data_IF_327574518659
#
_entry.id   IF_327574518659
#
_cell.length_a   1.000
_cell.length_b   1.000
_cell.length_c   1.000
_cell.angle_alpha   90.00
_cell.angle_beta   90.00
_cell.angle_gamma   90.00
#
_symmetry.space_group_name_H-M   'P 1'
#
loop_
_entity.id
_entity.type
_entity.pdbx_description
1 polymer ?
#
# COMPACT_ATOMS: atom_id res chain seq x y z
N UNK A 1 -5.42 8.56 16.56
CA UNK A 1 -6.65 8.11 16.19
C UNK A 1 -6.66 8.67 14.80
N UNK A 2 -6.70 7.78 13.68
CA UNK A 2 -6.16 8.20 12.42
C UNK A 2 -7.56 7.41 11.37
N UNK A 3 -8.13 8.90 10.51
CA UNK A 3 -9.15 8.17 9.50
C UNK A 3 -8.44 7.53 8.25
N UNK A 4 -9.09 6.59 7.86
CA UNK A 4 -9.16 6.52 6.04
C UNK A 4 -10.39 7.13 5.90
N UNK A 5 -9.50 7.64 4.24
CA UNK A 5 -10.64 8.07 3.08
C UNK A 5 -12.21 7.78 2.83
N UNK A 6 -12.04 5.48 2.32
CA UNK A 6 -13.06 5.04 2.47
C UNK A 6 -13.65 4.67 3.92
N UNK A 7 -13.98 5.59 4.80
CA UNK A 7 -14.31 5.66 6.32
C UNK A 7 -13.95 4.54 6.78
N UNK A 8 -12.54 4.09 6.82
CA UNK A 8 -11.75 2.98 8.07
C UNK A 8 -11.47 3.71 9.13
N UNK A 9 -11.06 3.43 10.01
CA UNK A 9 -10.49 4.19 11.47
C UNK A 9 -9.85 3.15 11.75
N UNK A 10 -8.61 3.76 12.12
CA UNK A 10 -7.32 3.31 12.90
C UNK A 10 -7.65 3.89 14.07
N UNK A 11 -7.16 3.30 15.56
CA UNK A 11 -6.32 3.62 16.90
C UNK A 11 -5.20 3.25 17.42
N UNK A 12 -4.41 3.98 17.40
CA UNK A 12 -2.73 3.66 17.67
C UNK A 12 -3.30 3.90 19.26
N UNK A 13 -3.20 2.74 20.39
CA UNK A 13 -3.47 2.12 21.97
C UNK A 13 -1.89 2.37 22.00
N UNK A 14 -0.94 3.13 21.40
CA UNK A 14 0.83 2.33 22.16
C UNK A 14 1.52 1.62 21.75
N UNK A 15 0.94 -0.45 22.16
CA UNK A 15 1.56 -1.02 22.26
C UNK A 15 0.15 -2.00 20.93
N UNK A 16 -0.73 -1.57 20.43
CA UNK A 16 -1.51 -1.77 19.63
C UNK A 16 -1.95 -1.27 18.60
N UNK A 17 -1.91 -1.33 17.14
CA UNK A 17 -3.12 -0.48 16.32
C UNK A 17 -4.16 -1.46 16.52
N UNK A 18 -5.40 -0.86 16.15
CA UNK A 18 -6.68 -1.68 16.21
C UNK A 18 -7.26 -0.81 14.97
N UNK A 19 -7.70 -1.31 13.88
CA UNK A 19 -9.33 -0.55 12.32
C UNK A 19 -10.13 -1.24 13.43
N UNK A 20 -10.94 -0.48 13.42
CA UNK A 20 -12.44 -0.31 13.85
C UNK A 20 -13.01 -0.38 13.02
N UNK A 21 -13.35 0.22 11.63
CA UNK A 21 -13.63 -0.15 10.28
C UNK A 21 -13.04 -0.26 8.83
N UNK A 22 -13.14 -1.33 8.55
CA UNK A 22 -11.92 -2.13 8.02
C UNK A 22 -12.07 -1.94 6.23
N UNK A 23 -11.23 -1.61 5.99
CA UNK A 23 -11.22 -1.28 4.21
C UNK A 23 -9.91 -0.95 3.95
N UNK A 24 -9.40 -1.29 2.48
CA UNK A 24 -7.83 -1.45 2.16
C UNK A 24 -6.97 -0.22 2.60
N UNK A 25 -7.76 0.72 2.30
CA UNK A 25 -6.77 2.32 2.65
C UNK A 25 -6.71 2.40 4.47
N UNK A 26 -7.42 1.84 5.05
CA UNK A 26 -7.26 1.69 7.18
C UNK A 26 -6.18 0.33 7.12
N UNK A 27 -6.28 -0.39 6.64
CA UNK A 27 -5.72 -1.77 6.24
C UNK A 27 -4.00 -1.06 6.00
N UNK A 28 -3.77 -0.18 4.71
CA UNK A 28 -2.61 0.21 4.52
C UNK A 28 -1.89 1.38 5.62
N UNK A 29 -3.10 2.22 5.89
CA UNK A 29 -2.45 3.25 6.83
C UNK A 29 -2.09 2.63 8.37
N UNK A 30 -2.74 1.58 8.83
CA UNK A 30 -2.18 0.97 9.95
C UNK A 30 -1.12 0.27 10.05
N UNK A 31 -0.94 -0.69 9.17
CA UNK A 31 0.60 -1.41 8.02
C UNK A 31 1.97 -0.21 8.22
N UNK A 32 1.41 0.66 7.57
CA UNK A 32 2.29 1.43 7.25
C UNK A 32 2.80 2.01 9.04
N UNK A 33 1.93 2.62 9.58
CA UNK A 33 2.07 3.22 11.46
C UNK A 33 3.16 1.99 11.81
N UNK A 34 2.34 0.65 11.88
CA UNK A 34 2.67 -0.58 12.60
C UNK A 34 4.58 -0.89 12.31
N UNK A 35 4.73 -0.77 10.94
CA UNK A 35 6.11 -0.63 10.70
C UNK A 35 6.90 0.43 11.16
N UNK A 36 6.88 1.62 10.95
CA UNK A 36 7.31 2.72 11.60
C UNK A 36 7.47 2.57 12.98
N UNK A 37 6.83 1.99 13.54
CA UNK A 37 6.42 1.78 15.18
C UNK A 37 7.63 0.60 15.85
N UNK A 38 7.23 -0.69 15.04
CA UNK A 38 7.58 -1.68 15.55
C UNK A 38 8.47 -2.34 14.57
N UNK A 39 9.31 -1.35 14.55
CA UNK A 39 10.30 -1.51 13.29
C UNK A 39 11.53 -3.05 14.36
N UNK A 40 11.73 -4.41 13.42
CA UNK A 40 12.15 -5.30 13.94
C UNK A 40 11.25 -6.02 14.62
N UNK A 41 9.82 -5.85 14.85
CA UNK A 41 9.37 -7.17 15.58
C UNK A 41 8.41 -7.53 14.70
N UNK A 42 7.98 -8.97 14.71
CA UNK A 42 6.75 -9.36 14.21
C UNK A 42 5.48 -9.15 14.51
N UNK A 43 4.94 -8.98 13.87
CA UNK A 43 3.75 -8.10 13.90
C UNK A 43 2.53 -9.18 14.02
N UNK A 44 1.67 -9.41 15.14
CA UNK A 44 0.13 -10.26 15.63
C UNK A 44 -0.79 -9.35 14.47
N UNK A 45 -1.36 -10.33 13.67
CA UNK A 45 -2.60 -9.67 13.14
C UNK A 45 -3.63 -10.35 13.89
N UNK A 46 -4.86 -9.24 14.41
CA UNK A 46 -5.94 -9.67 15.17
C UNK A 46 -7.07 -9.97 14.09
N UNK A 47 -7.76 -10.52 13.98
CA UNK A 47 -8.98 -10.29 12.85
C UNK A 47 -9.15 -11.77 12.30
N UNK A 48 -9.88 -11.59 11.08
CA UNK A 48 -10.62 -13.11 10.31
C UNK A 48 -9.30 -13.29 9.26
N UNK A 49 -9.76 -14.46 9.15
CA UNK A 49 -8.20 -15.17 8.29
C UNK A 49 -8.28 -14.19 6.72
N UNK A 50 -9.11 -14.22 6.32
CA UNK A 50 -9.73 -13.07 5.10
C UNK A 50 -8.84 -11.83 5.24
N UNK A 51 -9.20 -11.23 6.47
CA UNK A 51 -8.35 -9.75 6.84
C UNK A 51 -6.87 -10.12 7.19
N UNK A 52 -6.60 -11.09 7.48
CA UNK A 52 -4.89 -11.53 7.96
C UNK A 52 -4.23 -11.27 5.89
N UNK A 53 -5.08 -12.21 5.56
CA UNK A 53 -4.15 -12.47 4.45
C UNK A 53 -4.49 -11.19 3.09
N UNK A 54 -4.97 -10.13 3.41
CA UNK A 54 -5.50 -9.25 2.25
C UNK A 54 -4.48 -8.25 2.81
N UNK A 55 -4.29 -8.32 4.33
CA UNK A 55 -2.83 -7.36 5.27
C UNK A 55 -1.58 -7.58 4.35
N UNK A 56 -1.45 -9.04 4.63
CA UNK A 56 -0.03 -9.48 4.06
C UNK A 56 -0.31 -9.45 2.55
N UNK A 57 -1.04 -9.43 1.47
CA UNK A 57 -0.84 -9.14 0.09
C UNK A 57 -0.67 -8.11 0.02
N UNK A 58 -1.36 -6.93 1.00
CA UNK A 58 -0.81 -5.05 0.78
C UNK A 58 0.61 -5.34 1.02
N UNK A 59 1.27 -5.51 1.96
CA UNK A 59 2.15 -5.75 2.65
C UNK A 59 3.49 -6.20 1.17
N UNK A 60 2.85 -7.34 0.75
CA UNK A 60 3.98 -7.68 0.00
C UNK A 60 4.02 -6.95 -1.52
N UNK A 61 2.94 -6.23 -2.02
CA UNK A 61 2.55 -5.35 -3.20
C UNK A 61 3.51 -4.26 -2.25
N UNK A 62 3.14 -3.43 -2.11
CA UNK A 62 3.97 -2.07 -1.63
C UNK A 62 5.30 -2.57 -1.09
N UNK A 63 5.78 -3.76 -0.72
CA UNK A 63 7.04 -3.97 -0.35
C UNK A 63 7.33 -3.75 0.89
N UNK A 64 6.28 -3.38 1.86
CA UNK A 64 6.67 -2.98 3.42
C UNK A 64 7.34 -4.06 3.77
N UNK A 65 8.66 -3.32 4.51
CA UNK A 65 9.70 -4.36 5.54
C UNK A 65 8.59 -4.65 6.80
N UNK A 66 7.60 -5.43 6.44
CA UNK A 66 6.97 -5.90 8.08
C UNK A 66 7.53 -7.33 7.54
N UNK A 67 7.40 -7.63 9.57
CA UNK A 67 7.54 -9.41 9.52
C UNK A 67 6.49 -9.36 10.02
N UNK A 68 5.43 -10.24 9.67
CA UNK A 68 4.68 -11.29 10.58
C UNK A 68 4.49 -12.55 11.31
N UNK A 69 4.14 -12.27 12.72
CA UNK A 69 4.28 -13.66 13.66
C UNK A 69 3.89 -14.71 13.15
N UNK A 70 2.84 -14.87 11.99
CA UNK A 70 2.40 -15.85 11.29
C UNK A 70 3.16 -15.83 10.06
N UNK A 71 4.07 -17.11 9.77
CA UNK A 71 4.82 -17.88 8.49
C UNK A 71 3.92 -17.83 7.38
N UNK A 72 2.93 -18.22 7.60
CA UNK A 72 1.90 -18.41 6.49
C UNK A 72 1.81 -16.92 5.80
N UNK A 73 1.67 -15.68 6.58
CA UNK A 73 1.32 -14.43 5.82
C UNK A 73 2.93 -13.84 5.20
N UNK A 74 3.73 -14.30 6.05
CA UNK A 74 5.00 -13.51 5.24
C UNK A 74 5.27 -14.57 3.87
N UNK A 75 5.42 -16.12 4.28
CA UNK A 75 5.06 -16.80 2.56
C UNK A 75 4.22 -15.47 1.58
N UNK A 76 3.09 -15.14 1.71
CA UNK A 76 1.75 -14.83 0.39
C UNK A 76 2.72 -13.70 0.58
N UNK A 77 3.03 -12.90 1.54
CA UNK A 77 3.91 -11.51 1.22
C UNK A 77 4.72 -11.32 0.48
N UNK A 78 5.68 -12.67 0.50
CA UNK A 78 6.91 -12.73 -0.11
C UNK A 78 7.00 -12.92 -1.71
N UNK A 79 5.48 -14.28 -1.69
CA UNK A 79 4.89 -14.39 -3.20
C UNK A 79 4.56 -13.39 -4.08
N UNK A 80 3.95 -12.35 -3.42
CA UNK A 80 2.89 -11.31 -3.66
C UNK A 80 4.24 -10.67 -4.74
N UNK A 81 5.02 -10.16 -3.05
CA UNK A 81 6.12 -9.31 -3.59
C UNK A 81 6.92 -9.52 -4.61
N UNK A 82 6.85 -11.20 -4.61
CA UNK A 82 7.94 -11.50 -6.16
C UNK A 82 7.51 -11.84 -7.35
N UNK A 83 5.88 -11.81 -7.50
CA UNK A 83 4.81 -11.61 -8.68
C UNK A 83 5.37 -10.01 -9.11
N UNK A 84 5.29 -9.07 -8.46
CA UNK A 84 4.96 -7.78 -8.78
C UNK A 84 6.30 -6.90 -9.33
N UNK A 85 7.23 -7.96 -8.74
CA UNK A 85 8.62 -7.35 -9.31
C UNK A 85 9.36 -7.85 -10.54
N UNK A 86 8.50 -9.21 -10.95
CA UNK A 86 8.74 -9.82 -12.38
C UNK A 86 7.95 -9.67 -13.28
N UNK A 87 7.08 -8.19 -13.01
CA UNK A 87 6.21 -7.03 -14.28
C UNK A 87 7.49 -6.40 -14.80
N UNK A 88 8.75 -7.06 -15.22
CA UNK A 88 10.25 -6.05 -15.71
C UNK A 88 9.29 -5.08 -16.74
N UNK A 89 8.28 -5.50 -17.59
CA UNK A 89 7.86 -4.44 -18.56
C UNK A 89 6.99 -3.44 -18.16
N UNK A 90 6.56 -3.01 -16.98
CA UNK A 90 5.78 -1.72 -16.62
C UNK A 90 6.63 -0.79 -16.83
N UNK A 91 5.97 0.33 -17.83
CA UNK A 91 6.81 1.79 -17.88
C UNK A 91 6.49 2.59 -16.60
N UNK A 92 5.28 2.32 -15.28
CA UNK A 92 5.05 2.73 -14.89
C UNK A 92 6.34 2.53 -13.03
N UNK A 93 6.53 1.45 -13.43
CA UNK A 93 7.68 0.74 -12.40
C UNK A 93 8.97 1.51 -12.13
N UNK A 94 9.47 1.38 -14.03
CA UNK A 94 10.09 2.47 -14.31
C UNK A 94 10.60 3.43 -13.75
N UNK A 95 9.26 4.02 -14.48
CA UNK A 95 8.95 5.61 -14.11
C UNK A 95 9.00 5.90 -12.27
N UNK A 96 8.51 4.94 -11.71
CA UNK A 96 8.80 5.32 -10.45
C UNK A 96 10.22 4.91 -9.92
N UNK A 97 10.30 4.42 -10.36
CA UNK A 97 12.28 3.95 -10.17
C UNK A 97 13.21 5.08 -10.13
N UNK A 98 13.16 5.69 -11.43
CA UNK A 98 13.76 7.15 -11.62
C UNK A 98 13.30 7.88 -10.69
N UNK A 99 12.18 8.39 -10.51
CA UNK A 99 11.25 9.12 -9.63
C UNK A 99 12.20 8.96 -7.68
N UNK A 100 11.97 8.10 -7.91
CA UNK A 100 12.70 7.59 -6.16
C UNK A 100 13.99 7.57 -6.16
N UNK A 101 15.08 7.96 -6.98
CA UNK A 101 16.44 8.00 -6.95
C UNK A 101 16.68 9.68 -6.40
N UNK A 102 15.46 10.26 -6.96
CA UNK A 102 15.49 11.71 -6.66
C UNK A 102 14.39 12.71 -5.50
N UNK A 103 13.84 11.66 -4.71
CA UNK A 103 12.62 11.66 -4.42
C UNK A 103 12.71 12.02 -2.99
N UNK A 104 14.30 12.21 -2.42
CA UNK A 104 14.45 13.08 -1.18
C UNK A 104 13.39 12.38 -0.01
N UNK A 105 12.43 12.72 0.35
CA UNK A 105 11.42 12.71 1.41
C UNK A 105 10.43 12.30 0.78
N UNK A 106 9.47 12.43 -0.46
CA UNK A 106 8.81 11.81 -0.91
C UNK A 106 8.68 10.82 -1.93
N UNK A 107 8.66 9.72 -1.64
CA UNK A 107 8.50 8.37 -1.91
C UNK A 107 7.22 8.06 -2.85
N UNK A 108 7.43 7.90 -4.33
CA UNK A 108 6.35 7.32 -5.26
C UNK A 108 6.15 5.84 -5.02
N UNK A 109 5.41 5.12 -5.10
CA UNK A 109 4.76 3.77 -5.00
C UNK A 109 3.47 3.58 -6.12
N UNK A 110 3.50 2.14 -6.51
CA UNK A 110 2.41 1.68 -7.25
C UNK A 110 1.37 1.74 -6.26
N UNK A 111 0.16 1.47 -6.47
CA UNK A 111 -1.07 1.71 -6.18
C UNK A 111 -1.98 0.67 -6.57
N UNK A 112 -2.16 -0.37 -6.63
CA UNK A 112 -3.37 -1.38 -7.22
C UNK A 112 -4.74 -1.68 -6.67
N UNK A 113 -5.17 -0.76 -5.69
CA UNK A 113 -6.28 -1.14 -4.79
C UNK A 113 -7.77 -0.30 -5.50
N UNK A 114 -7.72 0.02 -4.36
CA UNK A 114 -9.15 0.99 -4.94
C UNK A 114 -8.79 2.76 -4.37
N UNK A 115 -9.33 3.79 -5.62
CA UNK A 115 -9.64 4.76 -5.32
C UNK A 115 -9.79 6.28 -4.54
N UNK A 116 -11.06 5.10 -3.60
CA UNK A 116 -11.93 6.05 -2.79
C UNK A 116 -10.71 5.94 -1.57
N UNK A 117 -9.51 4.94 -1.19
CA UNK A 117 -8.61 5.32 -0.25
C UNK A 117 -8.23 6.74 -0.02
N UNK A 118 -7.79 7.86 -1.30
CA UNK A 118 -7.18 8.83 -1.46
C UNK A 118 -8.11 10.30 -1.37
N UNK A 119 -7.94 10.80 -0.48
CA UNK A 119 -8.06 12.19 0.32
C UNK A 119 -7.70 13.55 -0.85
N UNK A 120 -6.28 12.81 -1.11
CA UNK A 120 -5.44 14.24 -1.86
C UNK A 120 -4.64 13.90 -3.43
N UNK A 121 -5.60 14.10 -4.45
CA UNK A 121 -5.57 13.91 -5.72
C UNK A 121 -3.89 14.97 -6.13
N UNK A 122 -3.18 14.04 -6.12
CA UNK A 122 -1.71 15.49 -6.55
C UNK A 122 -1.64 15.23 -7.93
N UNK A 123 -2.59 14.61 -8.68
CA UNK A 123 -2.00 15.40 -10.14
C UNK A 123 -2.53 13.73 -10.85
N UNK A 124 -2.44 14.17 -12.43
CA UNK A 124 -2.49 12.89 -13.14
C UNK A 124 -1.40 12.90 -14.26
N UNK A 125 -0.43 12.10 -14.84
CA UNK A 125 0.27 11.92 -15.74
C UNK A 125 0.51 11.02 -16.70
N UNK A 126 0.92 11.34 -17.72
CA UNK A 126 1.14 10.41 -18.90
C UNK A 126 2.48 10.10 -18.65
N UNK A 127 2.73 8.45 -18.58
CA UNK A 127 3.97 7.33 -18.96
C UNK A 127 3.93 6.79 -20.07
N UNK A 128 4.63 6.86 -20.92
CA UNK A 128 4.56 6.07 -22.09
C UNK A 128 3.49 6.53 -22.77
N UNK A 129 2.29 5.34 -22.98
CA UNK A 129 1.13 5.14 -23.09
C UNK A 129 -0.18 5.38 -22.41
N UNK A 130 0.27 5.19 -21.28
CA UNK A 130 -0.52 5.20 -20.27
C UNK A 130 -0.72 6.08 -19.34
N UNK A 131 -1.69 6.15 -18.82
CA UNK A 131 -2.32 7.58 -18.23
C UNK A 131 -2.70 7.17 -16.32
N UNK A 132 -1.43 7.67 -15.18
CA UNK A 132 -1.67 7.60 -14.07
C UNK A 132 -2.22 8.38 -13.62
N UNK A 133 -3.27 8.33 -12.06
CA UNK A 133 -3.38 9.10 -11.12
C UNK A 133 -2.47 8.75 -10.19
N UNK A 134 -2.13 10.22 -9.66
CA UNK A 134 -0.95 10.08 -8.13
C UNK A 134 -1.68 11.46 -7.11
N UNK A 135 -2.02 10.26 -6.29
CA UNK A 135 -2.35 10.81 -4.70
C UNK A 135 -1.10 11.20 -3.84
N UNK A 136 -1.47 11.85 -2.92
CA UNK A 136 -0.44 12.15 -1.72
C UNK A 136 -0.96 11.22 -0.31
N UNK A 137 -0.15 10.73 0.38
CA UNK A 137 -0.88 9.99 1.57
C UNK A 137 0.91 10.14 2.57
N UNK A 138 0.82 10.81 3.89
CA UNK A 138 2.13 10.34 4.41
C UNK A 138 3.52 10.60 3.91
N UNK A 139 3.54 11.80 2.98
CA UNK A 139 4.85 12.21 2.61
C UNK A 139 4.97 10.84 1.36
N UNK A 140 4.17 10.09 0.69
CA UNK A 140 4.33 9.35 -0.46
C UNK A 140 3.32 9.27 -1.43
N UNK A 141 3.61 9.56 -2.97
CA UNK A 141 2.62 9.53 -3.68
C UNK A 141 2.17 8.33 -4.35
N UNK A 142 1.22 7.93 -4.11
CA UNK A 142 0.77 6.21 -4.92
C UNK A 142 0.63 6.84 -6.55
N UNK A 143 0.69 5.67 -7.07
CA UNK A 143 0.65 5.95 -8.58
C UNK A 143 -0.25 4.82 -9.24
N UNK A 144 -1.41 4.99 -9.51
CA UNK A 144 -2.36 4.13 -10.21
C UNK A 144 -2.70 4.25 -11.30
N UNK A 145 -2.64 3.38 -12.22
CA UNK A 145 -2.62 3.24 -13.50
C UNK A 145 -4.46 3.31 -13.52
N UNK A 146 -4.96 4.70 -14.74
CA UNK A 146 -6.01 4.38 -15.22
C UNK A 146 -6.42 3.43 -16.39
N UNK A 147 -6.92 2.20 -16.01
CA UNK A 147 -7.32 1.52 -16.70
C UNK A 147 -8.58 1.80 -17.60
N UNK A 148 -8.11 2.24 -18.85
CA UNK A 148 -9.65 2.38 -19.67
C UNK A 148 -10.50 1.58 -19.43
N UNK A 149 -11.38 1.61 -18.45
CA UNK A 149 -12.87 0.53 -18.23
C UNK A 149 -13.24 0.64 -19.43
N UNK A 150 -13.19 -0.42 -20.17
CA UNK A 150 -14.08 -0.67 -21.16
C UNK A 150 -15.37 -1.02 -20.64
N UNK A 151 -16.10 0.22 -20.86
CA UNK A 151 -17.61 0.13 -20.57
C UNK A 151 -18.16 -0.70 -21.77
N UNK A 152 -18.28 -2.28 -21.47
CA UNK A 152 -19.06 -3.22 -22.13
C UNK A 152 -19.92 -2.94 -21.67
#
# INVERSE_FOLDING_TARGET
>A
MYKSVDGGTIIDAGEKIHAQKFTTGSAYIALSLAVEKFKDQPLVLNGTEEFKKEVARLAGIHGMNVVFSDPVLNILKNEVGQHDRNNTNDSIQEWIKDRNQYAGSLFYVAWRGEEDIFNYYAGRRKIGEKTVLLFEINSKIFVKEISKRGFI
#
